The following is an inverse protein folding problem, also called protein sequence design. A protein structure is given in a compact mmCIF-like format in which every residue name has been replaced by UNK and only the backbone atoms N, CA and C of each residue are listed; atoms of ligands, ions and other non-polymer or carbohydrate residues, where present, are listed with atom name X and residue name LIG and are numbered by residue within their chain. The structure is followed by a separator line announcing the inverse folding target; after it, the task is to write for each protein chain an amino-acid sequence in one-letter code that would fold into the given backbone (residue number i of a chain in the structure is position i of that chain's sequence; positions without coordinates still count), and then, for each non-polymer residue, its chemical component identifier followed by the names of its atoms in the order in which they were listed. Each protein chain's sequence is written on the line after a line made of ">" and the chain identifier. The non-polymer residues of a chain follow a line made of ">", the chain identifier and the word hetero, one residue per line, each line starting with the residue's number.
data_IF_761352277783
#
_entry.id   IF_761352277783
#
_cell.length_a   1.000
_cell.length_b   1.000
_cell.length_c   1.000
_cell.angle_alpha   90.00
_cell.angle_beta   90.00
_cell.angle_gamma   90.00
#
_symmetry.space_group_name_H-M   'P 1'
#
loop_
_entity.id
_entity.type
_entity.pdbx_description
1 polymer ?
#
# COMPACT_ATOMS: atom_id res chain seq x y z
N UNK A 1 3.24 -4.88 6.45
CA UNK A 1 2.03 -3.60 6.92
C UNK A 1 0.70 -4.12 6.36
N UNK A 2 -0.41 -4.36 6.97
CA UNK A 2 -1.72 -3.87 6.30
C UNK A 2 -2.15 -2.69 6.13
N UNK A 3 -2.85 -1.89 5.32
CA UNK A 3 -3.92 -1.06 5.20
C UNK A 3 -4.98 -1.36 4.95
N UNK A 4 -6.05 -0.57 5.52
CA UNK A 4 -7.92 -0.78 5.36
C UNK A 4 -7.46 1.32 5.17
N UNK A 5 -7.84 1.43 3.98
CA UNK A 5 -8.24 2.43 3.23
C UNK A 5 -9.74 2.63 2.27
N UNK A 6 -10.42 3.44 2.62
CA UNK A 6 -12.07 3.47 2.48
C UNK A 6 -12.84 2.04 1.58
N UNK A 7 -12.52 1.28 2.63
CA UNK A 7 -13.45 -0.07 2.95
C UNK A 7 -12.60 -1.59 2.36
N UNK A 8 -11.21 -0.95 1.86
CA UNK A 8 -10.41 -1.80 0.94
C UNK A 8 -9.43 -2.30 1.43
N UNK A 9 -8.57 -3.09 1.61
CA UNK A 9 -7.54 -3.98 2.43
C UNK A 9 -6.20 -4.37 1.29
N UNK A 10 -4.89 -3.56 2.16
CA UNK A 10 -4.03 -3.78 1.14
C UNK A 10 -2.63 -4.03 2.09
N UNK A 11 -1.77 -4.97 1.73
CA UNK A 11 -1.17 -5.58 2.02
C UNK A 11 0.46 -5.57 1.61
N UNK A 12 1.92 -5.25 1.92
CA UNK A 12 2.74 -5.15 1.66
C UNK A 12 3.81 -4.32 2.86
N UNK A 13 4.81 -4.02 1.81
CA UNK A 13 6.25 -3.47 2.53
C UNK A 13 5.84 -1.95 2.97
N UNK A 14 6.56 -1.55 4.08
CA UNK A 14 6.86 0.25 4.33
C UNK A 14 7.71 0.54 3.86
N UNK A 15 7.70 0.72 2.16
CA UNK A 15 8.73 1.08 1.60
C UNK A 15 7.83 2.47 0.61
N UNK A 16 7.24 2.96 1.10
CA UNK A 16 6.09 4.21 0.25
C UNK A 16 5.11 3.87 -0.70
N UNK A 17 4.97 2.51 -1.24
CA UNK A 17 4.07 1.99 -1.89
C UNK A 17 2.39 2.54 -1.44
N UNK A 18 2.27 1.98 0.05
CA UNK A 18 0.99 2.17 0.20
C UNK A 18 0.56 3.00 0.84
N UNK A 19 1.58 4.13 1.01
CA UNK A 19 1.62 5.84 1.47
C UNK A 19 0.95 6.31 0.28
N UNK A 20 1.04 6.19 -0.65
CA UNK A 20 0.05 6.79 -1.65
C UNK A 20 -0.98 6.84 -1.86
N UNK A 21 -1.29 5.09 -1.25
CA UNK A 21 -3.05 5.00 -1.01
C UNK A 21 -3.39 5.77 0.34
N UNK A 22 -2.80 5.82 1.37
CA UNK A 22 -2.96 6.49 2.31
C UNK A 22 -3.36 7.63 2.70
N UNK A 23 -2.89 8.18 1.77
CA UNK A 23 -2.46 9.87 1.42
C UNK A 23 -3.87 10.18 0.56
N UNK A 24 -4.51 9.36 -0.12
CA UNK A 24 -5.55 9.50 -0.69
C UNK A 24 -7.09 9.03 -0.31
N UNK A 25 -7.06 8.62 1.03
CA UNK A 25 -7.74 8.19 1.37
C UNK A 25 -9.03 9.02 2.18
N UNK A 26 -10.13 9.10 2.19
CA UNK A 26 -10.88 9.21 3.32
C UNK A 26 -10.46 9.02 4.51
N UNK A 27 -10.41 7.49 4.80
CA UNK A 27 -10.40 6.99 6.29
C UNK A 27 -9.60 6.02 6.11
N UNK A 28 -8.54 5.58 6.85
CA UNK A 28 -7.30 4.87 6.71
C UNK A 28 -7.17 4.42 8.43
N UNK A 29 -6.73 2.55 8.31
CA UNK A 29 -6.53 2.04 9.25
C UNK A 29 -4.90 1.04 9.13
N UNK A 30 -4.14 1.33 10.18
CA UNK A 30 -2.92 1.01 9.18
C UNK A 30 -2.24 0.11 10.67
N UNK A 31 -2.31 -1.43 10.36
CA UNK A 31 -1.38 -2.42 11.39
C UNK A 31 0.19 -2.81 11.10
N UNK A 32 1.14 -3.03 11.96
CA UNK A 32 2.54 -3.59 11.79
C UNK A 32 2.29 -4.92 11.38
N UNK A 33 3.08 -5.82 10.24
CA UNK A 33 3.05 -7.05 10.53
C UNK A 33 3.91 -8.08 11.75
N UNK A 34 3.84 -8.40 12.62
CA UNK A 34 4.57 -8.90 14.00
C UNK A 34 4.69 -10.17 13.61
N UNK A 35 3.60 -11.03 12.98
CA UNK A 35 4.03 -12.56 12.68
C UNK A 35 5.12 -12.53 12.21
N UNK A 36 5.90 -13.64 11.93
CA UNK A 36 6.54 -14.43 11.25
C UNK A 36 6.44 -15.80 10.34
N UNK A 37 6.28 -16.18 9.35
CA UNK A 37 6.71 -17.94 9.05
C UNK A 37 7.23 -18.78 9.93
N UNK A 38 7.12 -20.10 9.64
CA UNK A 38 8.19 -20.76 10.37
C UNK A 38 9.32 -20.65 9.11
N UNK A 39 9.17 -20.99 7.90
CA UNK A 39 9.97 -20.31 6.72
C UNK A 39 10.01 -19.06 6.25
N UNK A 40 10.81 -18.69 6.33
CA UNK A 40 11.16 -17.43 5.31
C UNK A 40 12.01 -16.60 4.34
N UNK A 41 12.14 -17.01 3.47
CA UNK A 41 12.93 -16.23 2.67
C UNK A 41 13.28 -15.47 2.40
N UNK A 42 14.96 -15.08 2.45
CA UNK A 42 15.63 -13.62 1.93
C UNK A 42 15.04 -12.79 0.74
N UNK A 43 14.46 -13.39 -0.09
CA UNK A 43 14.06 -12.14 -1.00
C UNK A 43 12.51 -12.65 -1.58
N UNK A 44 11.76 -13.42 -0.93
CA UNK A 44 10.06 -13.62 -0.91
C UNK A 44 9.31 -13.13 -0.07
N UNK A 45 9.58 -11.79 0.96
CA UNK A 45 8.45 -11.60 1.69
C UNK A 45 7.24 -11.23 1.08
N UNK A 46 7.08 -11.08 -0.49
CA UNK A 46 5.70 -10.80 -0.90
C UNK A 46 5.47 -12.33 -0.65
N UNK A 47 5.99 -13.36 -1.02
CA UNK A 47 5.53 -14.70 -1.47
C UNK A 47 4.82 -15.26 -0.01
N UNK A 48 5.92 -15.07 1.35
CA UNK A 48 6.35 -15.80 2.00
C UNK A 48 5.21 -15.04 3.62
N UNK A 49 4.96 -13.53 3.18
CA UNK A 49 4.59 -12.93 4.54
C UNK A 49 3.47 -12.08 4.21
N UNK A 50 3.39 -11.55 2.77
CA UNK A 50 1.95 -10.50 2.47
C UNK A 50 0.96 -11.09 1.85
N UNK A 51 0.98 -12.36 0.96
CA UNK A 51 0.39 -13.71 0.33
C UNK A 51 -0.41 -14.11 0.93
N UNK A 52 -0.23 -14.65 2.17
CA UNK A 52 -0.51 -15.26 2.91
C UNK A 52 -1.54 -14.61 4.20
N UNK A 53 -1.30 -13.47 4.60
CA UNK A 53 -2.06 -12.61 5.40
C UNK A 53 -3.11 -11.85 4.41
N UNK A 54 -2.84 -11.94 3.19
CA UNK A 54 -3.90 -10.84 2.25
C UNK A 54 -4.89 -12.35 1.92
N UNK A 55 -4.40 -13.17 2.15
CA UNK A 55 -5.22 -14.19 1.53
C UNK A 55 -6.36 -14.51 2.83
N UNK A 56 -5.66 -14.62 3.84
CA UNK A 56 -6.67 -14.41 6.00
C UNK A 56 -7.74 -13.32 5.55
N UNK A 57 -7.14 -12.16 4.99
CA UNK A 57 -8.16 -11.15 5.28
C UNK A 57 -9.27 -11.22 3.94
N UNK A 58 -8.92 -11.91 2.64
CA UNK A 58 -9.52 -11.89 1.52
C UNK A 58 -10.84 -13.04 1.97
N UNK A 59 -10.61 -14.08 2.93
CA UNK A 59 -11.56 -14.82 3.76
C UNK A 59 -12.44 -14.42 4.47
N UNK A 60 -12.02 -13.47 5.02
CA UNK A 60 -12.70 -12.30 5.89
C UNK A 60 -11.92 -12.76 7.75
N UNK A 61 -10.81 -13.48 7.46
CA UNK A 61 -10.25 -13.86 8.75
C UNK A 61 -9.27 -12.83 9.02
N UNK A 62 -9.02 -11.68 9.73
CA UNK A 62 -8.55 -10.71 9.86
C UNK A 62 -7.69 -11.30 11.15
N UNK A 63 -6.31 -11.20 10.14
CA UNK A 63 -5.38 -12.15 11.71
C UNK A 63 -4.82 -11.27 12.66
N UNK A 64 -5.77 -10.61 13.64
CA UNK A 64 -5.20 -10.01 14.53
C UNK A 64 -4.94 -10.43 15.75
N UNK A 65 -4.21 -11.87 15.82
CA UNK A 65 -2.97 -12.20 16.54
C UNK A 65 -1.15 -11.94 16.09
N UNK A 66 -1.11 -11.59 14.60
CA UNK A 66 -0.56 -11.77 13.88
C UNK A 66 0.41 -10.12 13.69
N UNK A 67 -0.94 -9.11 14.03
CA UNK A 67 -0.65 -7.82 14.06
C UNK A 67 -0.55 -7.14 14.94
N UNK A 68 0.06 -5.64 14.67
CA UNK A 68 -0.10 -4.82 16.01
C UNK A 68 -0.97 -3.76 14.79
N UNK A 69 -1.76 -2.74 16.01
CA UNK A 69 -2.16 -1.52 15.08
C UNK A 69 -1.21 -0.35 15.57
N UNK A 70 -1.29 0.42 14.17
CA UNK A 70 -0.23 1.52 14.69
C UNK A 70 -1.00 2.87 14.14
N UNK A 71 -0.24 4.45 14.67
CA UNK A 71 -1.01 5.66 13.98
C UNK A 71 -1.20 5.86 12.74
N UNK A 72 0.09 5.54 12.12
CA UNK A 72 0.34 5.64 10.41
C UNK A 72 1.39 4.72 10.01
N UNK A 73 1.66 4.73 8.80
CA UNK A 73 3.03 4.23 8.23
C UNK A 73 4.29 5.09 8.44
N UNK A 74 5.34 4.51 8.42
CA UNK A 74 7.25 5.44 8.98
C UNK A 74 7.10 5.79 7.33
N UNK A 75 7.17 5.31 5.96
CA UNK A 75 7.38 5.90 4.63
C UNK A 75 5.81 7.10 4.37
N UNK A 76 6.36 7.98 4.16
CA UNK A 76 4.64 8.99 4.01
C UNK A 76 5.21 9.79 2.35
N UNK A 77 4.91 9.01 1.71
CA UNK A 77 4.85 10.13 0.46
C UNK A 77 3.41 10.76 -0.03
N UNK A 78 4.05 12.04 0.12
CA UNK A 78 2.61 12.68 -0.35
C UNK A 78 1.24 12.27 -1.65
N UNK A 79 0.35 13.49 -1.14
CA UNK A 79 -1.21 13.11 -2.43
C UNK A 79 -0.62 13.70 -3.63
N UNK A 80 0.53 15.02 -3.58
CA UNK A 80 0.60 16.20 -4.33
C UNK A 80 0.22 15.85 -6.05
N UNK A 81 0.20 16.74 -6.44
CA UNK A 81 -0.09 17.25 -8.13
C UNK A 81 1.10 17.19 -8.47
N UNK A 82 2.24 16.12 -9.29
CA UNK A 82 3.44 16.29 -9.87
C UNK A 82 3.62 17.26 -11.05
N UNK A 83 3.92 17.99 -11.78
CA UNK A 83 4.23 18.93 -12.98
C UNK A 83 5.24 17.90 -13.70
N UNK A 84 5.38 17.20 -13.94
CA UNK A 84 6.57 16.12 -14.21
C UNK A 84 5.86 15.08 -14.25
N UNK A 85 6.71 14.39 -15.56
CA UNK A 85 6.30 12.88 -16.38
C UNK A 85 6.79 11.85 -15.13
N UNK A 86 5.82 11.40 -14.32
CA UNK A 86 6.29 10.20 -13.82
C UNK A 86 6.07 9.00 -14.22
N UNK A 87 5.72 8.62 -15.46
CA UNK A 87 5.66 7.12 -15.63
C UNK A 87 6.05 7.38 -17.21
N UNK A 88 6.63 6.33 -18.11
CA UNK A 88 6.42 6.38 -19.31
C UNK A 88 6.00 5.45 -19.78
N UNK A 89 5.16 5.22 -20.90
CA UNK A 89 4.34 3.89 -20.88
C UNK A 89 5.19 2.84 -22.60
N UNK A 90 4.64 1.84 -23.02
CA UNK A 90 5.31 1.28 -23.86
C UNK A 90 4.80 1.64 -25.42
N UNK A 91 4.06 2.60 -25.31
CA UNK A 91 3.19 3.03 -26.61
C UNK A 91 3.77 4.83 -26.74
N UNK A 92 4.85 5.34 -25.96
CA UNK A 92 5.39 5.74 -25.42
C UNK A 92 4.59 6.91 -25.43
N UNK A 93 3.69 7.07 -24.78
CA UNK A 93 2.78 7.96 -23.93
C UNK A 93 3.38 8.07 -22.74
N UNK A 94 3.60 9.78 -22.42
CA UNK A 94 4.20 9.87 -20.58
C UNK A 94 2.48 10.50 -20.46
N UNK A 95 3.05 10.05 -19.61
CA UNK A 95 1.86 10.33 -17.69
C UNK A 95 2.69 11.24 -17.01
N UNK A 96 1.95 12.26 -16.99
CA UNK A 96 2.40 13.27 -15.57
C UNK A 96 1.85 12.74 -14.03
N UNK A 97 2.07 13.58 -13.30
CA UNK A 97 1.51 13.62 -11.68
C UNK A 97 0.17 14.16 -11.71
N UNK A 98 -0.37 15.03 -12.53
CA UNK A 98 -1.05 16.11 -12.33
C UNK A 98 -2.12 14.79 -12.74
N UNK A 99 -3.56 14.96 -11.63
CA UNK A 99 -5.12 14.70 -11.47
C UNK A 99 -5.70 15.56 -12.64
N UNK A 100 -6.44 14.95 -13.28
CA UNK A 100 -6.64 15.71 -14.94
C UNK A 100 -7.85 16.80 -14.09
N UNK A 101 -8.43 16.63 -13.03
CA UNK A 101 -9.03 17.61 -12.28
C UNK A 101 -8.75 18.78 -12.22
N UNK A 102 -7.85 19.17 -12.18
CA UNK A 102 -6.77 20.30 -11.67
C UNK A 102 -6.09 21.09 -13.16
N UNK A 103 -6.21 20.05 -14.49
CA UNK A 103 -5.65 20.91 -15.52
C UNK A 103 -7.08 21.09 -15.82
N UNK A 104 -6.91 23.10 -16.63
CA UNK A 104 -7.89 23.63 -17.28
C UNK A 104 -8.30 22.51 -18.40
N UNK A 105 -9.49 23.26 -18.54
CA UNK A 105 -10.10 23.14 -20.23
C UNK A 105 -9.52 24.04 -21.31
#
# INVERSE_FOLDING_TARGET
>A
MILQADGKWYVGPDNGLLSVVAARAAETQVWRITWRPEILSASFHGRDVFAPLAASIANGAFPADKVEKIRALQVRLGSEDLPEVIHADHYGNALTGLHARHVPQ
#
